data_IF_905093143973
#
_entry.id   IF_905093143973
#
_cell.length_a   1.000
_cell.length_b   1.000
_cell.length_c   1.000
_cell.angle_alpha   90.00
_cell.angle_beta   90.00
_cell.angle_gamma   90.00
#
_symmetry.space_group_name_H-M   'P 1'
#
loop_
_entity.id
_entity.type
_entity.pdbx_description
1 polymer ?
#
# COMPACT_ATOMS: atom_id res chain seq x y z
N UNK A 1 17.07 -36.93 35.78
CA UNK A 1 15.85 -35.97 34.76
C UNK A 1 16.65 -34.55 35.74
N UNK A 2 16.83 -33.90 35.40
CA UNK A 2 17.53 -32.74 35.98
C UNK A 2 16.67 -31.39 35.21
N UNK A 3 15.76 -30.86 36.13
CA UNK A 3 15.00 -29.76 36.11
C UNK A 3 15.09 -28.52 35.72
N UNK A 4 16.33 -28.57 34.86
CA UNK A 4 16.98 -27.36 34.16
C UNK A 4 16.66 -27.22 32.96
N UNK A 5 16.02 -28.56 31.83
CA UNK A 5 15.36 -28.43 30.14
C UNK A 5 13.94 -28.19 30.18
N UNK A 6 13.67 -27.80 31.48
CA UNK A 6 11.91 -27.23 31.19
C UNK A 6 11.98 -26.15 31.08
N UNK A 7 12.69 -25.21 30.94
CA UNK A 7 13.16 -23.46 30.89
C UNK A 7 13.45 -23.44 29.43
N UNK A 8 13.37 -24.00 28.83
CA UNK A 8 13.94 -23.61 27.08
C UNK A 8 12.74 -23.49 26.01
N UNK A 9 11.76 -23.69 26.50
CA UNK A 9 10.23 -23.54 25.56
C UNK A 9 9.13 -22.41 25.47
N UNK A 10 9.56 -21.28 26.30
CA UNK A 10 8.61 -20.28 26.28
C UNK A 10 9.02 -18.72 25.59
N UNK A 11 9.62 -19.10 24.36
CA UNK A 11 10.12 -17.57 23.91
C UNK A 11 9.75 -17.75 22.39
N UNK A 12 8.90 -18.83 22.22
CA UNK A 12 8.12 -18.90 20.37
C UNK A 12 7.27 -18.07 20.36
N UNK A 13 7.07 -16.60 20.23
CA UNK A 13 5.94 -16.22 19.80
C UNK A 13 5.25 -16.80 18.85
N UNK A 14 3.83 -15.98 18.58
CA UNK A 14 3.13 -17.13 17.82
C UNK A 14 3.73 -17.18 16.41
N UNK A 15 4.06 -17.72 15.13
CA UNK A 15 4.21 -17.83 13.96
C UNK A 15 3.38 -16.55 13.24
N UNK A 16 4.17 -15.72 12.93
CA UNK A 16 3.90 -14.57 12.00
C UNK A 16 3.47 -15.05 10.50
N UNK A 17 2.33 -15.21 10.31
CA UNK A 17 1.50 -16.09 9.06
C UNK A 17 1.78 -15.14 7.79
N UNK A 18 3.04 -15.43 7.62
CA UNK A 18 3.62 -14.73 6.47
C UNK A 18 3.09 -15.95 4.88
N UNK A 19 1.64 -15.58 4.71
CA UNK A 19 1.12 -15.83 3.91
C UNK A 19 1.01 -14.85 2.72
N UNK A 20 2.06 -15.31 1.65
CA UNK A 20 2.03 -15.01 0.00
C UNK A 20 1.88 -13.45 -0.35
N UNK A 21 1.83 -12.88 -0.35
CA UNK A 21 1.55 -11.82 -1.33
C UNK A 21 2.35 -11.70 -2.58
N UNK A 22 2.42 -12.43 -3.10
CA UNK A 22 2.88 -12.70 -4.42
C UNK A 22 2.07 -12.81 -5.51
N UNK A 23 0.81 -13.21 -5.44
CA UNK A 23 0.04 -14.03 -6.68
C UNK A 23 -1.27 -13.34 -6.83
N UNK A 24 -1.88 -12.75 -5.80
CA UNK A 24 -3.00 -11.93 -6.07
C UNK A 24 -3.12 -10.48 -6.83
N UNK A 25 -2.21 -9.84 -7.04
CA UNK A 25 -1.97 -8.34 -7.75
C UNK A 25 -2.49 -8.63 -9.10
N UNK A 26 -2.51 -9.63 -9.92
CA UNK A 26 -2.46 -9.61 -11.44
C UNK A 26 -4.50 -10.03 -11.82
N UNK A 27 -4.93 -9.65 -11.11
CA UNK A 27 -6.40 -10.50 -11.21
C UNK A 27 -7.18 -8.90 -11.26
N UNK A 28 -7.14 -8.16 -10.95
CA UNK A 28 -8.51 -7.27 -10.30
C UNK A 28 -7.47 -5.75 -11.60
N UNK A 29 -6.90 -5.64 -12.10
CA UNK A 29 -6.34 -4.73 -12.80
C UNK A 29 -6.90 -5.21 -14.09
N UNK A 30 -7.87 -5.81 -14.43
CA UNK A 30 -8.64 -5.80 -15.54
C UNK A 30 -10.06 -4.86 -15.22
N UNK A 31 -10.73 -4.79 -14.52
CA UNK A 31 -12.45 -4.30 -14.17
C UNK A 31 -12.21 -2.54 -13.44
N UNK A 32 -11.37 -2.54 -13.31
CA UNK A 32 -10.87 -0.97 -13.73
C UNK A 32 -10.79 -0.15 -14.70
N UNK A 33 -10.49 -0.87 -15.73
CA UNK A 33 -9.83 -0.29 -17.34
C UNK A 33 -11.18 0.29 -17.57
N UNK A 34 -12.54 -0.08 -17.26
CA UNK A 34 -13.59 0.40 -18.14
C UNK A 34 -14.25 1.57 -17.67
N UNK A 35 -13.82 1.82 -16.05
CA UNK A 35 -14.38 3.37 -15.55
C UNK A 35 -13.50 4.47 -16.18
N UNK A 36 -12.62 4.44 -17.34
CA UNK A 36 -11.51 5.20 -18.29
C UNK A 36 -12.17 5.71 -18.99
N UNK A 37 -13.20 5.86 -19.46
CA UNK A 37 -13.90 5.90 -21.04
C UNK A 37 -14.90 6.75 -20.82
N UNK A 38 -15.42 6.97 -20.00
CA UNK A 38 -16.77 7.83 -19.90
C UNK A 38 -16.20 9.51 -19.05
N UNK A 39 -15.24 9.36 -18.98
CA UNK A 39 -15.10 10.52 -17.90
C UNK A 39 -13.71 11.23 -18.80
N UNK A 40 -13.97 12.19 -19.91
CA UNK A 40 -13.41 13.11 -20.35
C UNK A 40 -13.18 14.56 -19.56
N UNK A 41 -11.92 15.04 -19.79
CA UNK A 41 -11.37 16.32 -19.44
C UNK A 41 -10.32 16.30 -17.87
N UNK A 42 -8.84 16.47 -18.49
CA UNK A 42 -7.62 16.71 -17.95
C UNK A 42 -6.59 16.03 -18.18
N UNK A 43 -6.33 15.22 -19.22
CA UNK A 43 -5.26 15.15 -20.36
C UNK A 43 -4.95 16.79 -21.31
N UNK A 44 -4.33 17.09 -20.18
CA UNK A 44 -3.69 18.49 -21.10
C UNK A 44 -3.19 18.33 -22.38
N UNK A 45 -4.06 18.76 -23.49
CA UNK A 45 -3.45 18.43 -24.89
C UNK A 45 -1.94 19.26 -25.62
N UNK A 46 -1.53 19.71 -24.45
CA UNK A 46 0.26 20.07 -24.58
C UNK A 46 0.90 19.44 -23.84
N UNK A 47 0.75 17.87 -23.50
CA UNK A 47 1.86 17.09 -23.58
C UNK A 47 2.54 17.53 -22.00
N UNK A 48 1.87 18.02 -20.91
CA UNK A 48 2.38 18.85 -19.91
C UNK A 48 2.28 17.45 -19.16
N UNK A 49 2.98 17.64 -17.95
CA UNK A 49 2.88 16.97 -16.49
C UNK A 49 1.32 16.76 -15.89
N UNK A 50 1.01 16.03 -15.42
CA UNK A 50 -0.57 15.72 -14.81
C UNK A 50 -0.45 16.69 -13.82
N UNK A 51 -1.78 17.33 -13.73
CA UNK A 51 -1.84 18.46 -12.93
C UNK A 51 -2.09 17.50 -11.33
N UNK A 52 -1.70 18.44 -10.33
CA UNK A 52 -1.99 17.94 -9.14
C UNK A 52 -3.40 17.57 -8.67
N UNK A 53 -3.97 17.93 -9.17
CA UNK A 53 -5.87 17.08 -9.39
C UNK A 53 -6.15 15.61 -9.61
N UNK A 54 -5.55 16.01 -11.29
CA UNK A 54 -5.15 14.35 -11.36
C UNK A 54 -4.51 13.34 -10.30
N UNK A 55 -3.10 13.52 -9.98
CA UNK A 55 -2.50 13.00 -9.15
C UNK A 55 -3.32 12.73 -7.75
N UNK A 56 -3.74 13.41 -7.45
CA UNK A 56 -5.09 13.55 -5.53
C UNK A 56 -6.11 12.94 -6.32
N UNK A 57 -6.67 12.50 -7.71
CA UNK A 57 -7.79 11.80 -7.90
C UNK A 57 -7.56 10.38 -8.02
N UNK A 58 -6.61 10.14 -8.36
CA UNK A 58 -5.44 8.71 -8.79
C UNK A 58 -5.65 7.87 -7.14
N UNK A 59 -4.59 9.07 -6.19
CA UNK A 59 -4.61 8.67 -4.89
C UNK A 59 -6.29 8.22 -4.34
N UNK A 60 -7.00 9.36 -4.42
CA UNK A 60 -8.12 8.93 -4.07
C UNK A 60 -8.70 7.35 -4.66
N UNK A 61 -8.90 7.02 -5.93
CA UNK A 61 -8.61 5.55 -6.36
C UNK A 61 -8.32 4.32 -5.93
N UNK A 62 -6.99 4.79 -5.59
CA UNK A 62 -6.25 3.91 -4.69
C UNK A 62 -6.56 3.87 -3.32
N UNK A 63 -6.81 4.36 -2.68
CA UNK A 63 -7.70 4.80 -1.18
C UNK A 63 -9.07 3.93 -1.26
N UNK A 64 -9.99 3.72 -2.19
CA UNK A 64 -10.93 3.62 -2.29
C UNK A 64 -11.20 1.39 -2.61
N UNK A 65 -9.93 1.47 -3.60
CA UNK A 65 -9.22 0.38 -4.11
C UNK A 65 -8.86 -0.60 -2.90
N UNK A 66 -7.94 -0.10 -1.77
CA UNK A 66 -7.29 -0.47 -0.77
C UNK A 66 -8.66 -0.95 0.13
N UNK A 67 -9.27 -0.11 0.56
CA UNK A 67 -10.65 -0.29 1.32
C UNK A 67 -11.18 -1.40 0.92
N UNK A 68 -11.24 -2.01 -0.21
CA UNK A 68 -12.42 -2.72 -0.68
C UNK A 68 -11.61 -3.94 -0.84
N UNK A 69 -10.60 -4.46 -0.74
CA UNK A 69 -9.50 -5.26 -0.94
C UNK A 69 -9.14 -5.66 1.28
N UNK A 70 -8.95 -4.95 1.79
CA UNK A 70 -8.31 -5.01 3.43
C UNK A 70 -9.13 -4.10 4.35
N UNK A 71 -9.44 -4.91 5.66
CA UNK A 71 -9.85 -4.26 6.73
C UNK A 71 -9.37 -3.01 6.81
N UNK A 72 -9.85 -2.36 7.83
CA UNK A 72 -9.49 -1.21 8.38
C UNK A 72 -8.20 -1.02 9.03
N UNK A 73 -7.14 -0.82 8.90
CA UNK A 73 -6.31 -0.62 9.93
C UNK A 73 -6.40 -0.42 11.43
N UNK A 74 -5.81 -1.39 11.87
CA UNK A 74 -6.21 -1.61 13.78
C UNK A 74 -5.18 -0.78 14.66
N UNK A 75 -4.29 -0.80 14.37
CA UNK A 75 -3.03 -0.09 15.39
C UNK A 75 -2.33 0.79 14.61
N UNK A 76 -1.21 1.88 15.32
CA UNK A 76 -0.22 2.96 14.69
C UNK A 76 0.85 1.85 14.15
N UNK A 77 1.60 0.86 14.88
CA UNK A 77 2.54 0.16 13.97
C UNK A 77 1.67 -1.12 13.13
N UNK A 78 0.68 -1.46 12.82
CA UNK A 78 0.31 -2.55 11.86
C UNK A 78 0.48 -1.23 10.44
N UNK A 79 -0.58 -0.23 10.98
CA UNK A 79 -0.27 0.96 9.40
C UNK A 79 1.04 1.66 9.12
N UNK A 80 2.08 1.65 10.29
CA UNK A 80 3.63 1.75 10.24
C UNK A 80 3.77 1.06 9.29
N UNK A 81 3.69 -0.44 9.69
CA UNK A 81 4.57 -1.59 8.91
C UNK A 81 3.91 -1.85 7.73
N UNK A 82 2.73 -1.21 7.17
CA UNK A 82 1.97 -1.30 5.72
C UNK A 82 2.46 -0.11 5.18
N UNK A 83 3.12 1.24 5.37
CA UNK A 83 3.74 1.89 5.07
C UNK A 83 4.88 2.35 4.66
N UNK A 84 5.79 1.42 5.58
CA UNK A 84 7.30 0.94 5.29
C UNK A 84 7.25 -0.36 4.12
N UNK A 85 5.94 -1.41 4.15
CA UNK A 85 6.51 -2.25 2.97
C UNK A 85 5.96 -1.28 1.42
N UNK A 86 4.94 -0.32 1.85
CA UNK A 86 5.11 0.31 0.26
C UNK A 86 5.96 1.44 -0.17
N UNK A 87 6.83 2.07 0.62
CA UNK A 87 7.98 2.36 0.67
C UNK A 87 9.49 1.78 0.70
N UNK A 88 9.49 0.70 0.71
CA UNK A 88 10.57 0.02 0.69
C UNK A 88 10.19 -0.63 -0.87
N UNK A 89 8.90 -1.10 -1.55
CA UNK A 89 8.51 -1.09 -2.89
C UNK A 89 8.89 -0.19 -4.02
N UNK A 90 8.61 1.14 -3.21
CA UNK A 90 8.87 2.25 -3.69
C UNK A 90 10.29 2.08 -3.64
N UNK A 91 11.03 2.06 -3.40
CA UNK A 91 12.51 2.04 -2.91
C UNK A 91 13.26 1.05 -3.61
N UNK A 92 12.76 0.22 -4.24
CA UNK A 92 13.78 -1.23 -5.36
C UNK A 92 13.68 -0.34 -6.39
N UNK A 93 12.19 0.49 -7.01
CA UNK A 93 12.20 1.39 -8.04
C UNK A 93 13.33 2.38 -8.16
N UNK A 94 13.18 3.10 -7.30
CA UNK A 94 14.31 4.23 -6.92
C UNK A 94 15.62 3.93 -6.92
N UNK A 95 15.85 3.03 -6.40
CA UNK A 95 17.14 1.83 -6.13
C UNK A 95 17.78 1.60 -7.76
N UNK A 96 16.50 1.21 -8.34
CA UNK A 96 16.96 0.22 -9.72
C UNK A 96 18.10 0.96 -10.18
N UNK A 97 18.80 0.62 -11.51
CA UNK A 97 19.87 0.83 -12.44
C UNK A 97 18.95 1.85 -13.48
N UNK A 98 19.42 3.29 -13.37
CA UNK A 98 19.09 4.34 -13.52
C UNK A 98 18.53 3.86 -15.69
N UNK A 99 19.34 2.96 -16.44
CA UNK A 99 19.17 2.67 -17.41
C UNK A 99 18.27 1.81 -18.11
N UNK A 100 17.68 0.94 -16.54
CA UNK A 100 16.60 0.00 -17.19
C UNK A 100 15.42 0.11 -16.06
N UNK A 101 15.39 1.61 -15.17
CA UNK A 101 14.01 1.90 -14.34
C UNK A 101 12.88 2.30 -14.86
N UNK A 102 11.76 1.36 -14.31
CA UNK A 102 10.43 1.80 -14.50
C UNK A 102 9.91 2.75 -14.19
N UNK A 103 9.56 3.64 -14.49
CA UNK A 103 8.99 4.71 -14.44
C UNK A 103 7.73 4.74 -14.05
N UNK A 104 6.89 3.98 -14.56
CA UNK A 104 5.68 3.78 -14.74
C UNK A 104 5.34 2.74 -13.41
N UNK A 105 6.22 1.92 -12.88
CA UNK A 105 5.78 0.84 -11.87
C UNK A 105 6.39 1.68 -10.84
N UNK A 106 7.40 2.97 -10.88
CA UNK A 106 7.91 3.69 -9.44
C UNK A 106 6.93 4.96 -9.27
N UNK A 107 6.21 5.42 -10.06
CA UNK A 107 4.78 6.08 -10.06
C UNK A 107 4.12 4.81 -9.63
N UNK A 108 3.61 3.91 -9.77
CA UNK A 108 2.56 3.15 -8.99
C UNK A 108 2.71 3.23 -7.82
N UNK A 109 3.64 2.80 -7.21
CA UNK A 109 4.13 2.31 -6.18
C UNK A 109 4.37 3.78 -5.28
N UNK A 110 4.72 4.54 -5.63
CA UNK A 110 4.48 6.36 -4.83
C UNK A 110 2.95 6.19 -4.48
N UNK A 111 2.26 6.09 -5.98
CA UNK A 111 0.38 5.76 -5.54
C UNK A 111 -0.31 5.83 -4.22
N UNK A 112 0.35 3.89 -4.44
CA UNK A 112 0.09 3.02 -3.33
C UNK A 112 0.68 3.83 -1.84
N UNK A 113 2.15 4.17 -1.93
CA UNK A 113 2.10 4.51 -0.30
C UNK A 113 1.53 5.88 -0.37
N UNK A 114 1.27 6.79 -0.99
CA UNK A 114 0.59 7.95 -0.71
C UNK A 114 -1.04 7.89 0.04
N UNK A 115 -1.43 6.35 -0.92
CA UNK A 115 -3.36 6.06 -0.30
C UNK A 115 -2.57 5.22 0.79
N UNK A 116 -1.72 4.40 0.88
CA UNK A 116 -1.83 4.15 2.57
C UNK A 116 -1.26 4.87 3.96
N UNK A 117 -0.62 6.07 3.57
CA UNK A 117 -0.41 7.84 4.25
C UNK A 117 -1.78 7.76 4.13
N UNK A 118 -2.85 8.30 3.51
CA UNK A 118 -4.13 8.32 3.65
C UNK A 118 -5.04 8.15 4.52
N UNK A 119 -4.52 6.42 3.99
CA UNK A 119 -5.18 5.09 5.08
C UNK A 119 -5.13 5.19 6.37
N UNK A 120 -3.65 5.58 6.89
CA UNK A 120 -3.16 6.03 8.09
C UNK A 120 -3.62 6.73 8.81
N UNK A 121 -3.68 8.15 8.13
CA UNK A 121 -4.81 9.24 8.63
C UNK A 121 -5.77 8.82 8.79
N UNK A 122 -6.64 8.22 8.29
CA UNK A 122 -8.02 8.22 8.43
C UNK A 122 -8.26 6.95 9.81
N UNK A 123 -7.97 5.87 9.57
CA UNK A 123 -8.07 4.79 9.91
C UNK A 123 -7.62 4.64 11.39
N UNK A 124 -6.10 5.50 11.92
CA UNK A 124 -5.79 5.54 12.86
C UNK A 124 -5.74 6.47 13.82
N UNK A 125 -5.54 7.36 13.06
CA UNK A 125 -5.60 8.95 13.99
C UNK A 125 -6.99 9.58 13.81
N UNK A 126 -7.75 9.17 12.77
CA UNK A 126 -9.44 10.13 13.11
C UNK A 126 -10.27 8.98 13.18
N UNK A 127 -9.65 7.19 13.25
CA UNK A 127 -10.89 6.27 12.87
C UNK A 127 -11.10 5.67 14.82
N UNK A 128 -10.44 6.55 15.47
CA UNK A 128 -10.79 6.76 16.71
C UNK A 128 -10.78 5.46 17.91
N UNK A 129 -10.46 4.26 17.32
CA UNK A 129 -9.98 2.79 18.44
C UNK A 129 -9.21 3.56 19.67
N UNK A 130 -8.24 3.97 19.42
CA UNK A 130 -7.02 4.11 20.41
C UNK A 130 -7.63 5.06 21.43
N UNK A 131 -8.78 5.13 21.61
CA UNK A 131 -9.61 5.97 22.56
C UNK A 131 -10.09 5.07 24.26
N UNK A 132 -10.07 4.11 23.54
CA UNK A 132 -10.82 3.41 24.97
C UNK A 132 -9.73 3.22 26.13
#
# INVERSE_FOLDING_TARGET
MNDQEQLSMAEQGPPVIMVERGAMIRLLSRSLTLAKLEGATGLDPAGGAPSLECMLAEIGIEVARAETLWPPIHSAHEGYAVILEEFDELKEHVWANQKRRDVVAMRKEAVQLAAMAVRFLRDVCDGGRERA
#
